data_IF_115119584970
#
_entry.id   IF_115119584970
#
_cell.length_a   1.000
_cell.length_b   1.000
_cell.length_c   1.000
_cell.angle_alpha   90.00
_cell.angle_beta   90.00
_cell.angle_gamma   90.00
#
_symmetry.space_group_name_H-M   'P 1'
#
loop_
_entity.id
_entity.type
_entity.pdbx_description
1 polymer ?
#
# COMPACT_ATOMS: atom_id res chain seq x y z
N UNK A 1 15.19 -16.20 -11.95
CA UNK A 1 14.30 -15.37 -12.87
C UNK A 1 12.96 -15.74 -12.39
N UNK A 2 12.23 -14.57 -11.44
CA UNK A 2 10.91 -14.57 -10.93
C UNK A 2 9.84 -14.65 -12.56
N UNK A 3 9.37 -15.28 -12.57
CA UNK A 3 8.46 -15.52 -12.80
C UNK A 3 7.32 -14.76 -12.68
N UNK A 4 5.95 -14.09 -13.20
CA UNK A 4 4.90 -13.75 -12.76
C UNK A 4 4.30 -15.09 -12.16
N UNK A 5 4.06 -15.67 -10.74
CA UNK A 5 3.89 -16.68 -10.09
C UNK A 5 2.29 -17.02 -10.17
N UNK A 6 2.00 -18.27 -10.78
CA UNK A 6 0.23 -18.21 -10.67
C UNK A 6 -0.10 -18.37 -9.55
N UNK A 7 -1.03 -17.80 -9.56
CA UNK A 7 -2.06 -18.05 -7.76
C UNK A 7 -1.83 -19.33 -7.56
N UNK A 8 -1.95 -20.43 -8.74
CA UNK A 8 -2.38 -21.59 -7.99
C UNK A 8 -0.99 -22.19 -7.37
N UNK A 9 -1.58 -22.91 -6.09
CA UNK A 9 -0.68 -23.29 -5.35
C UNK A 9 0.23 -22.95 -4.38
N UNK A 10 0.60 -21.48 -4.44
CA UNK A 10 1.30 -20.65 -3.49
C UNK A 10 1.08 -21.05 -2.38
N UNK A 11 2.36 -21.18 -1.56
CA UNK A 11 2.41 -21.29 -0.14
C UNK A 11 1.48 -19.74 0.97
N UNK A 12 2.09 -18.47 0.10
CA UNK A 12 2.19 -17.26 0.55
C UNK A 12 1.87 -16.45 -0.45
N UNK A 13 1.39 -15.79 -0.51
CA UNK A 13 1.26 -13.85 -1.15
C UNK A 13 2.15 -12.91 -0.63
N UNK A 14 2.62 -12.64 -1.41
CA UNK A 14 3.78 -11.25 -0.87
C UNK A 14 3.39 -10.15 -1.89
N UNK A 15 2.88 -8.94 -1.14
CA UNK A 15 2.59 -7.67 -1.85
C UNK A 15 3.75 -6.67 -1.62
N UNK A 16 4.44 -5.70 -2.57
CA UNK A 16 4.81 -4.86 -2.42
C UNK A 16 4.32 -3.50 -2.83
N UNK A 17 3.72 -3.10 -1.66
CA UNK A 17 2.45 -2.10 -1.50
C UNK A 17 3.45 -0.97 -1.25
N UNK A 18 3.11 0.72 -2.27
CA UNK A 18 4.08 1.91 -2.18
C UNK A 18 2.91 3.28 -1.83
N UNK A 19 2.81 3.88 -0.68
CA UNK A 19 2.01 4.71 -0.49
C UNK A 19 2.94 6.05 -0.86
N UNK A 20 2.44 6.26 -1.87
CA UNK A 20 3.32 7.42 -2.25
C UNK A 20 2.43 8.76 -1.90
N UNK A 21 2.70 9.14 -0.74
CA UNK A 21 2.17 10.61 -0.13
C UNK A 21 3.09 11.57 -0.23
N UNK A 22 4.23 11.73 -0.70
CA UNK A 22 5.12 12.89 -0.90
C UNK A 22 4.57 14.07 -0.01
N UNK A 23 4.42 15.17 -0.36
CA UNK A 23 4.01 16.36 0.04
C UNK A 23 2.77 16.48 0.94
N UNK A 24 1.65 15.20 0.51
CA UNK A 24 -0.13 14.76 0.92
C UNK A 24 0.35 14.48 2.60
N UNK A 25 0.80 13.67 2.70
CA UNK A 25 0.88 13.31 4.43
C UNK A 25 1.36 14.74 5.23
N UNK A 26 2.02 15.71 4.69
CA UNK A 26 2.89 16.89 5.44
C UNK A 26 1.65 17.85 5.44
N UNK A 27 0.94 18.19 4.32
CA UNK A 27 -0.15 18.61 4.07
C UNK A 27 -1.63 18.40 4.83
N UNK A 28 -1.84 17.31 4.83
CA UNK A 28 -2.98 16.55 5.10
C UNK A 28 -3.29 15.48 6.56
N UNK A 29 -2.48 15.14 6.70
CA UNK A 29 -1.99 14.27 8.29
C UNK A 29 -1.49 15.29 8.85
N UNK A 30 -0.17 15.79 8.90
CA UNK A 30 0.43 16.71 9.89
C UNK A 30 -0.03 18.14 9.83
N UNK A 31 -0.46 18.42 8.31
CA UNK A 31 -0.93 19.84 8.38
C UNK A 31 0.62 21.03 9.10
N UNK A 32 1.84 20.63 7.92
CA UNK A 32 2.75 21.09 8.59
C UNK A 32 2.78 21.50 6.66
N UNK A 33 3.50 22.76 6.46
CA UNK A 33 3.63 23.55 5.32
C UNK A 33 4.86 24.16 5.33
N UNK A 34 5.93 23.65 6.15
CA UNK A 34 7.15 23.98 6.09
C UNK A 34 7.92 23.75 4.84
N UNK A 35 9.18 24.59 4.16
CA UNK A 35 9.99 24.07 3.41
C UNK A 35 10.70 22.76 3.33
N UNK A 36 11.24 22.49 4.78
CA UNK A 36 11.42 21.25 4.95
C UNK A 36 10.68 20.28 5.13
N UNK A 37 9.52 20.06 5.83
CA UNK A 37 8.75 19.01 5.36
C UNK A 37 8.08 18.84 3.92
N UNK A 38 7.67 19.92 3.13
CA UNK A 38 7.68 19.53 1.90
C UNK A 38 8.66 19.38 1.14
N UNK A 39 10.09 19.33 0.92
CA UNK A 39 11.65 18.95 0.46
C UNK A 39 11.63 17.59 0.51
N UNK A 40 11.38 16.95 2.29
CA UNK A 40 11.33 15.25 2.56
C UNK A 40 10.30 14.76 1.58
N UNK A 41 9.08 15.88 1.23
CA UNK A 41 8.24 14.79 0.51
C UNK A 41 8.71 14.66 -0.62
N UNK A 42 8.96 16.01 -1.51
CA UNK A 42 9.37 15.97 -2.61
C UNK A 42 10.93 14.88 -3.28
N UNK A 43 10.97 14.65 -2.42
CA UNK A 43 12.51 13.58 -2.42
C UNK A 43 11.45 11.96 -2.89
N UNK A 44 10.35 11.92 -2.53
CA UNK A 44 9.56 10.97 -2.89
C UNK A 44 9.41 10.93 -4.42
N UNK A 45 8.84 11.96 -4.74
CA UNK A 45 9.29 11.87 -6.49
C UNK A 45 10.25 11.88 -7.26
N UNK A 46 10.94 12.94 -6.55
CA UNK A 46 12.33 13.22 -7.09
C UNK A 46 13.30 12.07 -7.24
N UNK A 47 13.78 11.16 -6.17
CA UNK A 47 14.85 10.39 -6.02
C UNK A 47 14.10 8.98 -5.23
N UNK A 48 12.89 8.69 -4.81
CA UNK A 48 12.21 7.58 -4.43
C UNK A 48 11.65 6.89 -5.42
N UNK A 49 10.66 7.10 -6.27
CA UNK A 49 10.00 6.42 -7.10
C UNK A 49 10.95 6.34 -8.01
N UNK A 50 11.87 6.67 -8.63
CA UNK A 50 12.51 6.28 -9.94
C UNK A 50 13.96 5.16 -9.38
N UNK A 51 14.08 5.02 -7.96
CA UNK A 51 14.95 4.21 -7.81
C UNK A 51 14.19 2.98 -7.07
N UNK A 52 12.69 3.15 -6.58
CA UNK A 52 11.75 1.77 -6.65
C UNK A 52 11.54 1.44 -7.76
N UNK A 53 11.16 1.56 -8.75
CA UNK A 53 11.38 1.48 -10.20
C UNK A 53 12.56 0.58 -10.37
N UNK A 54 13.36 1.12 -10.60
CA UNK A 54 14.53 0.32 -11.11
C UNK A 54 15.37 -0.88 -10.03
N UNK A 55 14.49 -1.21 -8.99
CA UNK A 55 14.44 -2.05 -8.34
C UNK A 55 13.51 -3.25 -8.60
N UNK A 56 12.38 -2.82 -8.42
CA UNK A 56 11.74 -3.74 -9.20
C UNK A 56 11.48 -4.17 -10.42
N UNK A 57 12.04 -3.34 -11.50
CA UNK A 57 12.14 -3.80 -12.55
C UNK A 57 13.40 -4.84 -12.79
N UNK A 58 14.50 -4.68 -12.07
CA UNK A 58 15.80 -5.50 -12.12
C UNK A 58 15.29 -6.94 -11.65
N UNK A 59 14.37 -7.14 -10.46
CA UNK A 59 14.30 -8.78 -10.29
C UNK A 59 12.35 -8.92 -10.88
N UNK A 60 12.12 -8.11 -11.40
CA UNK A 60 10.71 -8.58 -12.31
C UNK A 60 9.56 -8.44 -11.45
N UNK A 61 9.65 -7.28 -10.17
CA UNK A 61 8.86 -7.74 -9.39
C UNK A 61 7.47 -6.80 -9.52
N UNK A 62 5.94 -7.68 -9.54
CA UNK A 62 4.95 -6.48 -9.36
C UNK A 62 4.81 -5.63 -7.78
N UNK A 63 4.44 -4.20 -8.44
CA UNK A 63 4.25 -3.70 -6.86
C UNK A 63 2.66 -3.06 -7.24
N UNK A 64 1.91 -2.52 -6.06
CA UNK A 64 1.18 -1.98 -5.80
C UNK A 64 1.57 -0.22 -5.49
N UNK A 65 0.82 0.82 -5.92
CA UNK A 65 1.37 2.30 -5.62
C UNK A 65 -0.26 2.89 -4.92
N UNK A 66 -0.41 3.30 -3.92
CA UNK A 66 -1.33 4.22 -3.61
C UNK A 66 -0.92 5.11 -3.46
N UNK A 67 -1.82 6.18 -4.32
CA UNK A 67 -1.22 7.79 -5.09
C UNK A 67 -2.56 8.25 -4.31
N UNK A 68 -2.50 9.40 -3.46
CA UNK A 68 -3.16 10.30 -3.09
C UNK A 68 -3.69 11.65 -4.49
N UNK A 69 -4.45 11.73 -4.51
CA UNK A 69 -4.94 12.80 -5.77
C UNK A 69 -4.09 14.00 -5.77
N UNK A 70 -3.56 15.12 -5.17
CA UNK A 70 -2.68 15.84 -4.86
C UNK A 70 -1.40 15.50 -5.23
N UNK A 71 -1.01 14.35 -4.70
CA UNK A 71 0.44 13.84 -5.44
C UNK A 71 1.09 13.48 -7.02
N UNK A 72 -0.53 13.01 -7.04
CA UNK A 72 -0.41 12.57 -8.58
C UNK A 72 -0.90 14.21 -9.51
N UNK A 73 -1.43 15.45 -9.37
CA UNK A 73 -1.73 16.28 -9.34
C UNK A 73 0.22 17.11 -9.83
N UNK A 74 0.60 16.66 -8.70
CA UNK A 74 2.20 17.48 -8.42
C UNK A 74 3.36 16.92 -8.81
N UNK A 75 3.10 15.60 -9.09
CA UNK A 75 4.31 14.54 -9.87
C UNK A 75 3.53 14.18 -10.76
N UNK A 76 2.65 14.36 -11.63
CA UNK A 76 1.92 13.71 -13.17
C UNK A 76 2.70 12.96 -13.60
N UNK A 77 3.95 13.19 -13.48
CA UNK A 77 5.25 12.60 -14.99
C UNK A 77 6.05 10.97 -13.94
N UNK A 78 5.93 11.36 -12.23
CA UNK A 78 5.92 10.46 -11.70
C UNK A 78 5.05 8.94 -11.43
N UNK A 79 3.88 10.00 -11.47
CA UNK A 79 2.29 8.84 -11.41
C UNK A 79 2.47 7.99 -12.62
N UNK A 80 3.15 8.67 -13.90
CA UNK A 80 2.75 7.82 -15.61
C UNK A 80 3.89 7.18 -15.68
N UNK A 81 5.32 6.94 -15.02
CA UNK A 81 5.77 6.33 -15.13
C UNK A 81 5.65 5.22 -14.46
N UNK A 82 4.87 5.34 -13.03
CA UNK A 82 5.02 4.21 -12.28
C UNK A 82 3.53 3.44 -12.79
N UNK A 83 3.15 4.06 -13.56
CA UNK A 83 1.40 3.16 -14.50
C UNK A 83 2.53 2.71 -15.38
N UNK A 84 2.94 3.14 -16.10
CA UNK A 84 3.97 3.10 -17.39
C UNK A 84 4.52 1.79 -17.27
N UNK A 85 5.42 1.72 -15.76
CA UNK A 85 5.88 0.27 -15.45
C UNK A 85 5.27 -1.17 -15.60
N UNK A 86 3.68 -0.50 -15.18
CA UNK A 86 2.89 -1.78 -15.27
C UNK A 86 2.73 -2.14 -13.88
N UNK A 87 2.85 -1.25 -12.92
CA UNK A 87 2.22 -1.76 -11.28
C UNK A 87 0.66 -0.98 -11.09
N UNK A 88 0.25 -1.83 -10.07
CA UNK A 88 -1.07 -1.29 -9.83
C UNK A 88 -1.49 0.53 -9.28
N UNK A 89 -2.03 0.85 -9.24
CA UNK A 89 -2.68 1.96 -8.88
C UNK A 89 -3.86 2.40 -8.41
N UNK A 90 -3.59 2.24 -6.89
CA UNK A 90 -4.59 2.19 -5.73
C UNK A 90 -4.87 3.57 -5.33
N UNK A 91 -6.29 3.57 -4.67
CA UNK A 91 -6.86 5.19 -4.55
C UNK A 91 -6.22 5.53 -2.93
N UNK A 92 -5.94 6.67 -2.39
CA UNK A 92 -5.16 7.10 -1.05
C UNK A 92 -5.92 8.32 -0.76
N UNK A 93 -6.82 8.55 -0.50
CA UNK A 93 -7.52 10.21 -0.68
C UNK A 93 -6.74 10.77 -1.61
N UNK A 94 -7.33 12.09 -1.50
CA UNK A 94 -6.73 13.85 -2.07
C UNK A 94 -5.32 14.03 -1.26
N UNK A 95 -5.09 14.69 -0.22
CA UNK A 95 -4.70 15.37 0.35
C UNK A 95 -3.60 14.53 1.34
N UNK A 96 -3.76 13.04 1.47
CA UNK A 96 -3.87 12.38 2.40
C UNK A 96 -4.58 12.78 4.03
N UNK A 97 -5.83 13.17 3.73
CA UNK A 97 -6.36 13.88 5.16
C UNK A 97 -7.18 12.16 5.81
N UNK A 98 -6.98 12.22 7.05
CA UNK A 98 -7.35 10.59 7.79
C UNK A 98 -9.02 10.81 7.72
N UNK A 99 -9.80 9.99 7.25
CA UNK A 99 -11.33 9.56 7.24
C UNK A 99 -11.69 9.89 8.53
N UNK A 100 -11.40 9.69 9.56
CA UNK A 100 -12.03 9.45 10.74
C UNK A 100 -12.43 10.97 11.37
N UNK A 101 -11.59 11.86 10.90
CA UNK A 101 -11.65 13.42 11.33
C UNK A 101 -12.46 14.28 9.86
N UNK A 102 -13.32 13.38 9.26
CA UNK A 102 -14.00 14.38 8.04
C UNK A 102 -15.61 13.93 8.55
N UNK A 103 -16.03 14.51 7.97
CA UNK A 103 -17.80 14.52 7.97
C UNK A 103 -17.80 13.85 6.55
N UNK A 104 -18.92 12.95 6.20
CA UNK A 104 -19.22 11.93 5.08
C UNK A 104 -18.99 13.02 3.86
N UNK A 105 -19.75 14.11 3.89
CA UNK A 105 -19.57 15.32 2.75
C UNK A 105 -18.01 15.26 2.32
N UNK A 106 -17.09 15.31 3.13
CA UNK A 106 -15.61 15.43 3.59
C UNK A 106 -15.05 14.32 2.85
N UNK A 107 -15.39 13.28 3.47
CA UNK A 107 -14.90 12.02 2.68
C UNK A 107 -15.56 11.75 1.22
N UNK A 108 -16.59 11.80 0.97
CA UNK A 108 -17.25 11.59 -0.03
C UNK A 108 -16.57 12.38 -0.94
N UNK A 109 -16.29 13.84 -1.02
CA UNK A 109 -15.38 14.96 -1.64
C UNK A 109 -13.56 14.43 -1.66
N UNK A 110 -13.12 13.89 -0.86
CA UNK A 110 -12.13 13.35 -0.43
C UNK A 110 -12.01 12.23 -1.67
N UNK A 111 -12.79 11.28 -1.75
CA UNK A 111 -13.12 10.15 -2.54
C UNK A 111 -12.89 10.39 -3.91
N UNK A 112 -13.80 11.20 -4.10
CA UNK A 112 -14.32 11.68 -5.99
C UNK A 112 -13.01 12.74 -6.41
N UNK A 113 -12.29 13.53 -5.64
CA UNK A 113 -11.16 14.48 -5.96
C UNK A 113 -9.58 13.62 -6.58
N UNK A 114 -10.00 12.06 -5.54
CA UNK A 114 -8.59 11.31 -5.93
C UNK A 114 -8.86 10.40 -7.43
N UNK A 115 -10.41 10.07 -7.39
CA UNK A 115 -11.13 9.66 -8.54
C UNK A 115 -10.20 10.29 -9.64
N UNK A 116 -10.83 11.44 -9.20
CA UNK A 116 -10.90 12.19 -11.01
C UNK A 116 -9.34 12.97 -11.40
N UNK A 117 -8.36 13.04 -9.83
CA UNK A 117 -6.92 13.46 -10.41
C UNK A 117 -6.20 12.23 -11.17
N UNK A 118 -6.49 10.51 -10.42
CA UNK A 118 -5.65 9.58 -10.98
C UNK A 118 -6.70 8.93 -12.32
N UNK A 119 -7.77 9.55 -12.54
CA UNK A 119 -8.23 9.29 -14.31
C UNK A 119 -7.72 10.23 -14.76
N UNK A 120 -7.51 11.52 -14.35
CA UNK A 120 -6.83 12.32 -15.61
C UNK A 120 -5.47 12.46 -15.81
N UNK A 121 -5.05 11.95 -14.63
CA UNK A 121 -3.27 11.59 -15.22
C UNK A 121 -2.72 10.26 -15.99
N UNK A 122 -3.60 9.18 -15.34
CA UNK A 122 -3.21 8.07 -15.92
C UNK A 122 -4.32 7.30 -16.12
N UNK A 123 -5.41 7.60 -16.67
CA UNK A 123 -7.07 6.85 -16.90
C UNK A 123 -7.45 6.08 -16.32
N UNK A 124 -7.12 5.83 -14.96
CA UNK A 124 -6.82 4.60 -14.20
C UNK A 124 -8.26 4.69 -13.30
N UNK A 125 -9.53 4.32 -13.43
CA UNK A 125 -10.58 3.58 -12.26
C UNK A 125 -9.39 2.72 -11.26
N UNK A 126 -9.21 3.04 -10.16
CA UNK A 126 -8.57 2.22 -8.93
C UNK A 126 -9.50 1.31 -8.99
N UNK A 127 -9.25 0.25 -8.90
CA UNK A 127 -10.08 -1.07 -7.95
C UNK A 127 -9.73 -1.11 -6.34
N UNK A 128 -8.40 -1.00 -5.39
CA UNK A 128 -8.02 -0.62 -4.53
C UNK A 128 -8.35 0.37 -4.06
N UNK A 129 -8.45 0.68 -2.52
CA UNK A 129 -8.39 1.60 -1.90
C UNK A 129 -7.56 1.52 -0.48
N UNK A 130 -6.26 2.37 0.16
CA UNK A 130 -5.86 2.35 1.23
C UNK A 130 -6.00 3.69 1.81
N UNK A 131 -6.75 3.94 3.48
CA UNK A 131 -7.29 4.96 3.60
C UNK A 131 -5.43 5.60 4.58
N UNK A 132 -5.71 7.26 4.17
CA UNK A 132 -4.83 7.75 4.86
C UNK A 132 -4.35 7.58 6.18
N UNK A 133 -3.02 7.30 6.67
CA UNK A 133 -3.32 7.12 8.06
C UNK A 133 -3.68 5.49 8.43
N UNK A 134 -4.11 5.14 8.02
CA UNK A 134 -4.88 3.24 8.59
C UNK A 134 -5.71 4.08 9.23
N UNK A 135 -6.67 4.96 9.12
CA UNK A 135 -7.86 5.27 9.60
C UNK A 135 -8.84 5.32 9.10
N UNK A 136 -10.33 4.66 9.50
CA UNK A 136 -11.58 4.53 8.48
C UNK A 136 -12.38 5.57 9.27
N UNK A 137 -13.60 6.16 9.07
CA UNK A 137 -14.53 6.44 9.56
C UNK A 137 -15.61 5.50 9.32
N UNK A 138 -16.84 5.64 10.19
CA UNK A 138 -18.03 5.10 10.11
C UNK A 138 -18.93 5.40 9.38
N UNK A 139 -18.20 5.71 8.02
CA UNK A 139 -19.01 5.88 6.65
C UNK A 139 -17.96 5.25 5.52
N UNK A 140 -16.93 4.77 5.83
CA UNK A 140 -16.03 4.45 4.86
C UNK A 140 -16.28 3.59 4.05
N UNK A 141 -16.36 2.33 4.45
CA UNK A 141 -17.15 0.45 3.70
C UNK A 141 -18.19 1.13 2.98
N UNK A 142 -19.46 2.09 3.40
CA UNK A 142 -20.51 2.10 2.81
C UNK A 142 -20.08 3.20 1.28
N UNK A 143 -19.16 3.89 1.02
CA UNK A 143 -18.81 5.02 0.44
C UNK A 143 -18.18 4.27 -0.50
N UNK A 144 -17.16 3.24 -0.16
CA UNK A 144 -16.33 2.55 -1.07
C UNK A 144 -16.75 1.23 -1.49
N UNK A 145 -17.67 0.81 -1.66
CA UNK A 145 -18.87 0.32 -2.05
C UNK A 145 -19.97 1.11 -3.12
N UNK A 146 -20.18 2.31 -2.83
CA UNK A 146 -20.85 3.10 -3.77
C UNK A 146 -20.17 3.85 -5.29
N UNK A 147 -18.70 3.74 -5.03
CA UNK A 147 -17.74 3.82 -5.56
C UNK A 147 -17.68 2.72 -6.80
N UNK A 148 -17.61 1.41 -6.01
CA UNK A 148 -17.54 0.27 -6.52
C UNK A 148 -15.77 -0.10 -6.37
N UNK A 149 -15.57 0.12 -5.51
CA UNK A 149 -14.20 -0.07 -5.21
C UNK A 149 -14.20 -1.97 -4.73
N UNK A 150 -12.99 -2.79 -4.91
CA UNK A 150 -13.15 -4.31 -5.61
C UNK A 150 -12.76 -4.71 -3.87
N UNK A 151 -11.57 -3.57 -2.89
CA UNK A 151 -11.39 -4.30 -2.37
C UNK A 151 -10.11 -3.02 -1.12
N UNK A 152 -9.64 -3.40 0.17
CA UNK A 152 -9.39 -1.78 0.89
C UNK A 152 -7.99 -2.68 1.61
N UNK A 153 -7.00 -1.91 2.03
CA UNK A 153 -5.70 -2.48 2.26
C UNK A 153 -5.60 -1.57 3.63
N UNK A 154 -6.41 -1.66 4.53
CA UNK A 154 -6.51 -0.74 5.81
C UNK A 154 -6.78 -0.87 7.33
N UNK A 155 -7.42 -2.57 7.08
CA UNK A 155 -7.69 -3.06 8.09
C UNK A 155 -6.05 -4.07 8.54
N UNK A 156 -6.38 -4.46 10.40
CA UNK A 156 -4.97 -4.86 10.55
C UNK A 156 -4.97 -6.31 11.26
N UNK A 157 -6.65 -6.51 11.38
CA UNK A 157 -7.07 -7.95 12.02
C UNK A 157 -6.97 -8.80 11.59
N UNK A 158 -6.54 -9.83 10.50
CA UNK A 158 -6.19 -11.08 10.05
C UNK A 158 -4.60 -10.97 9.00
N UNK A 159 -4.24 -11.85 9.31
CA UNK A 159 -2.74 -12.25 8.52
C UNK A 159 -3.64 -12.57 6.82
N UNK A 160 -4.82 -13.36 6.74
CA UNK A 160 -5.11 -13.29 5.37
C UNK A 160 -5.82 -12.68 4.64
N UNK A 161 -7.12 -12.65 3.85
CA UNK A 161 -7.92 -11.82 2.99
C UNK A 161 -9.35 -12.03 3.60
N UNK A 162 -10.20 -11.39 3.58
CA UNK A 162 -11.27 -11.72 4.27
C UNK A 162 -12.46 -10.50 3.46
N UNK A 163 -13.81 -10.61 3.79
CA UNK A 163 -14.84 -9.89 3.34
C UNK A 163 -15.12 -9.21 4.21
N UNK A 164 -14.89 -7.91 4.19
CA UNK A 164 -15.39 -6.70 4.81
C UNK A 164 -16.79 -6.76 5.58
N UNK A 165 -17.34 -6.68 6.77
CA UNK A 165 -18.51 -6.38 7.29
C UNK A 165 -18.76 -5.10 7.95
N UNK A 166 -19.73 -4.37 7.72
CA UNK A 166 -20.04 -2.75 8.03
C UNK A 166 -21.57 -3.01 8.42
N UNK A 167 -21.70 -2.98 9.38
CA UNK A 167 -23.06 -2.65 10.58
C UNK A 167 -22.98 -4.36 10.08
N UNK A 168 -22.71 -5.73 10.44
CA UNK A 168 -23.13 -6.79 10.25
C UNK A 168 -23.71 -7.19 9.07
N UNK A 169 -23.46 -6.76 7.63
CA UNK A 169 -23.34 -6.47 6.33
C UNK A 169 -22.46 -6.72 5.28
N UNK A 170 -22.80 -7.92 4.59
CA UNK A 170 -21.24 -7.84 3.77
C UNK A 170 -20.85 -6.61 3.08
N UNK A 171 -20.02 -5.97 2.95
CA UNK A 171 -19.95 -4.93 2.10
C UNK A 171 -19.67 -5.31 0.39
N UNK A 172 -18.92 -6.52 0.09
CA UNK A 172 -18.39 -7.44 -1.25
C UNK A 172 -17.29 -7.03 -0.85
N UNK A 173 -16.92 -6.08 -0.54
CA UNK A 173 -14.83 -5.52 -0.39
C UNK A 173 -14.20 -6.31 0.34
N UNK A 174 -13.31 -6.77 -0.10
CA UNK A 174 -11.99 -7.55 0.14
C UNK A 174 -11.19 -6.61 0.97
N UNK A 175 -10.79 -6.89 2.42
CA UNK A 175 -9.79 -6.24 2.89
C UNK A 175 -8.55 -7.63 2.60
N UNK A 176 -7.65 -6.78 2.02
CA UNK A 176 -6.58 -6.88 2.02
C UNK A 176 -5.42 -6.37 3.14
N UNK A 177 -5.12 -7.05 4.32
CA UNK A 177 -4.69 -6.74 5.52
C UNK A 177 -2.96 -5.90 5.65
N UNK A 178 -3.21 -4.93 6.37
CA UNK A 178 -1.65 -4.31 6.45
C UNK A 178 -1.23 -4.85 7.95
N UNK A 179 0.14 -4.41 8.35
CA UNK A 179 0.55 -4.44 9.37
C UNK A 179 1.75 -3.08 10.06
N UNK A 180 1.68 -3.31 10.89
CA UNK A 180 2.36 -1.46 11.60
C UNK A 180 3.70 -1.96 12.02
N UNK A 181 4.18 -3.41 12.01
CA UNK A 181 5.89 -3.50 11.59
C UNK A 181 6.19 -3.85 10.63
N UNK A 182 5.32 -4.40 9.56
CA UNK A 182 5.37 -4.23 8.12
C UNK A 182 5.39 -3.02 7.47
N UNK A 183 5.24 -1.75 8.06
CA UNK A 183 5.52 -0.66 7.77
C UNK A 183 6.70 0.40 7.61
N UNK A 184 7.43 0.99 6.73
CA UNK A 184 8.84 1.36 6.93
C UNK A 184 8.57 2.96 7.75
N UNK A 185 7.43 3.73 7.60
CA UNK A 185 6.89 4.90 8.34
C UNK A 185 7.17 4.61 9.64
N UNK A 186 6.74 3.52 10.39
CA UNK A 186 6.82 3.20 11.57
C UNK A 186 8.04 3.16 12.51
N UNK A 187 9.47 2.68 11.32
CA UNK A 187 10.21 2.59 11.83
C UNK A 187 10.76 3.74 11.61
N UNK A 188 11.35 4.58 10.17
CA UNK A 188 11.86 5.46 9.95
C UNK A 188 11.37 7.11 9.71
N UNK A 189 10.36 7.32 9.86
CA UNK A 189 9.73 8.54 9.99
C UNK A 189 10.16 9.36 10.73
N UNK A 190 10.78 10.05 11.00
CA UNK A 190 10.80 11.35 12.04
C UNK A 190 10.14 12.60 11.96
N UNK A 191 9.11 12.89 12.55
CA UNK A 191 8.84 13.85 12.66
C UNK A 191 8.93 14.75 13.83
N UNK A 192 8.77 15.66 14.66
CA UNK A 192 8.73 16.47 16.00
C UNK A 192 7.59 17.25 16.18
N UNK A 193 6.77 17.72 15.39
CA UNK A 193 5.03 17.86 15.28
C UNK A 193 4.54 17.97 14.06
N UNK A 194 3.20 17.61 14.18
CA UNK A 194 2.62 17.68 15.36
C UNK A 194 2.57 16.48 16.53
N UNK A 195 3.20 15.67 15.67
CA UNK A 195 3.23 14.16 16.61
C UNK A 195 4.47 14.00 16.74
N UNK A 196 5.02 13.41 18.10
CA UNK A 196 6.60 12.90 17.94
C UNK A 196 6.71 11.46 17.54
N UNK A 197 7.17 11.05 16.40
CA UNK A 197 7.74 10.16 15.98
C UNK A 197 9.56 10.26 16.27
N UNK A 198 9.56 9.01 17.06
CA UNK A 198 11.14 9.19 16.83
C UNK A 198 11.82 8.88 15.60
N UNK A 199 11.28 7.87 14.58
CA UNK A 199 11.40 7.33 13.23
C UNK A 199 13.58 7.06 13.47
N UNK A 200 13.86 7.09 12.16
CA UNK A 200 15.48 7.06 12.33
C UNK A 200 16.08 5.64 12.90
N UNK A 201 15.31 4.79 12.79
CA UNK A 201 15.63 3.10 13.29
C UNK A 201 17.28 2.88 12.61
N UNK A 202 17.44 2.00 13.11
CA UNK A 202 18.65 1.53 12.35
C UNK A 202 17.83 0.51 11.34
N UNK A 203 18.91 0.38 9.93
CA UNK A 203 18.26 -0.80 9.46
C UNK A 203 17.90 -2.30 9.36
N UNK A 204 19.46 -2.67 10.41
CA UNK A 204 19.29 -4.04 10.66
C UNK A 204 18.09 -4.51 11.66
N UNK A 205 17.76 -3.50 12.42
CA UNK A 205 16.67 -3.84 13.41
C UNK A 205 15.11 -3.99 12.56
N UNK A 206 15.05 -3.02 11.26
CA UNK A 206 13.88 -3.33 10.28
C UNK A 206 14.03 -4.40 9.89
N UNK A 207 15.41 -4.83 9.11
CA UNK A 207 15.44 -6.35 8.81
C UNK A 207 15.39 -7.46 9.68
N UNK A 208 15.30 -7.57 10.51
CA UNK A 208 15.17 -7.97 11.52
C UNK A 208 14.24 -8.73 11.81
N UNK A 209 12.95 -7.89 12.02
CA UNK A 209 11.65 -7.58 12.04
C UNK A 209 10.80 -8.27 10.72
N UNK A 210 11.30 -7.61 9.86
CA UNK A 210 10.34 -7.93 8.23
C UNK A 210 10.86 -9.40 8.08
N UNK A 211 12.41 -9.52 8.13
CA UNK A 211 12.43 -11.20 7.68
C UNK A 211 12.03 -12.16 9.03
N UNK A 212 12.06 -12.14 10.27
CA UNK A 212 11.65 -12.50 11.40
C UNK A 212 9.88 -12.71 10.94
N UNK A 213 9.10 -11.59 10.79
CA UNK A 213 7.31 -12.09 10.58
C UNK A 213 7.23 -12.42 9.12
N UNK A 214 8.39 -12.33 8.11
CA UNK A 214 8.10 -13.22 7.14
C UNK A 214 8.29 -15.11 7.03
N UNK A 215 9.21 -15.07 7.67
CA UNK A 215 9.66 -16.47 8.19
C UNK A 215 8.23 -16.99 8.89
N UNK A 216 7.73 -16.58 9.79
CA UNK A 216 6.57 -16.82 10.68
C UNK A 216 5.34 -17.14 9.92
N UNK A 217 5.22 -16.12 8.47
CA UNK A 217 3.80 -15.93 7.31
C UNK A 217 4.51 -17.65 7.13
N UNK A 218 5.99 -17.54 6.45
CA UNK A 218 5.86 -18.53 5.45
C UNK A 218 5.80 -19.71 6.17
N UNK A 219 5.87 -20.10 7.31
CA UNK A 219 6.26 -21.31 7.94
C UNK A 219 4.55 -21.39 8.29
N UNK A 220 3.93 -20.69 8.60
CA UNK A 220 2.19 -21.05 8.81
C UNK A 220 1.67 -21.20 7.51
N UNK A 221 1.95 -20.42 6.16
CA UNK A 221 1.20 -20.37 4.74
C UNK A 221 -0.31 -20.63 4.94
N UNK A 222 -1.00 -21.37 3.78
CA UNK A 222 -2.16 -21.43 3.38
C UNK A 222 -3.05 -19.78 3.35
N UNK A 223 -2.56 -19.32 2.17
CA UNK A 223 -2.89 -17.87 2.17
C UNK A 223 -2.53 -16.83 2.82
N UNK A 224 -1.67 -16.53 3.59
CA UNK A 224 -1.50 -15.52 4.24
C UNK A 224 -0.34 -14.69 3.18
N UNK A 225 -0.95 -13.56 3.90
CA UNK A 225 -0.39 -12.24 3.03
C UNK A 225 0.49 -11.41 3.65
N UNK A 226 1.70 -11.17 3.24
CA UNK A 226 2.85 -10.54 3.78
C UNK A 226 2.81 -9.57 2.62
N UNK A 227 2.46 -8.24 3.99
CA UNK A 227 1.88 -7.06 2.47
C UNK A 227 3.20 -6.21 3.07
N UNK A 228 4.51 -5.49 2.77
CA UNK A 228 5.23 -4.65 3.02
C UNK A 228 4.35 -3.26 2.39
N UNK A 229 4.54 -2.36 3.53
CA UNK A 229 3.65 -1.40 2.89
C UNK A 229 5.22 0.14 3.22
N UNK A 230 5.24 0.68 2.30
CA UNK A 230 6.34 1.35 1.90
C UNK A 230 6.40 2.46 1.44
N UNK A 231 6.78 3.48 1.48
CA UNK A 231 6.83 5.41 0.93
C UNK A 231 8.22 5.50 0.37
N UNK A 232 7.73 6.10 -0.64
CA UNK A 232 9.14 6.37 -1.55
C UNK A 232 10.06 7.52 -0.86
N UNK A 233 9.17 8.39 -0.44
CA UNK A 233 10.13 9.54 0.30
C UNK A 233 10.37 8.91 1.58
N UNK A 234 10.38 7.72 2.31
CA UNK A 234 11.08 6.74 3.12
C UNK A 234 12.23 5.69 2.81
N UNK A 235 11.38 4.50 2.29
CA UNK A 235 12.13 3.76 1.85
C UNK A 235 13.63 4.06 0.70
N UNK A 236 12.95 4.67 -0.44
CA UNK A 236 13.77 5.44 -0.83
C UNK A 236 15.57 5.31 -0.77
N UNK A 237 15.57 5.65 0.61
CA UNK A 237 17.05 6.58 0.76
C UNK A 237 17.98 5.49 0.80
N UNK A 238 19.00 5.61 0.12
CA UNK A 238 20.24 5.06 -0.42
C UNK A 238 20.23 3.39 1.43
N UNK A 239 20.83 3.78 2.24
CA UNK A 239 20.69 2.69 3.29
C UNK A 239 19.68 1.87 3.12
N UNK A 240 18.33 2.10 2.96
CA UNK A 240 16.93 1.65 3.46
C UNK A 240 16.34 0.80 1.78
N UNK A 241 16.75 1.08 0.88
CA UNK A 241 16.36 0.61 -0.62
C UNK A 241 17.29 -0.11 -0.51
N UNK A 242 18.76 -0.50 0.23
CA UNK A 242 19.55 -1.78 0.14
C UNK A 242 19.71 -2.68 0.81
N UNK A 243 18.56 -2.25 2.05
CA UNK A 243 18.07 -3.05 2.94
C UNK A 243 17.03 -3.79 2.24
N UNK A 244 15.86 -3.04 1.54
CA UNK A 244 15.08 -3.65 1.03
C UNK A 244 15.52 -4.61 -0.12
N UNK A 245 16.29 -4.30 -0.66
CA UNK A 245 16.98 -5.03 -2.10
C UNK A 245 17.73 -6.88 -0.94
N UNK A 246 18.03 -6.37 0.21
CA UNK A 246 18.57 -7.98 0.62
C UNK A 246 16.84 -8.47 1.23
N UNK A 247 16.16 -8.47 1.67
CA UNK A 247 14.73 -8.86 2.03
C UNK A 247 14.20 -9.43 1.43
N UNK A 248 13.68 -8.08 -0.16
CA UNK A 248 13.47 -9.37 -1.41
C UNK A 248 14.37 -10.43 -2.11
N UNK A 249 15.91 -10.17 -1.85
CA UNK A 249 16.72 -11.65 -2.21
C UNK A 249 16.05 -12.53 -1.52
N UNK A 250 16.26 -12.55 0.11
CA UNK A 250 15.96 -13.60 1.00
C UNK A 250 14.32 -14.16 0.47
N UNK A 251 13.66 -13.50 0.16
CA UNK A 251 12.30 -14.10 0.34
C UNK A 251 12.26 -14.56 -1.04
N UNK A 252 12.90 -14.03 -2.12
CA UNK A 252 12.49 -14.25 -3.74
C UNK A 252 13.62 -16.00 -3.27
N UNK A 253 14.37 -16.04 -2.28
CA UNK A 253 14.89 -17.55 -2.28
C UNK A 253 14.25 -18.74 -1.96
N UNK A 254 12.91 -18.26 -1.26
CA UNK A 254 12.22 -19.12 -0.81
C UNK A 254 10.81 -20.03 -1.74
N UNK A 255 10.71 -21.18 -2.26
CA UNK A 255 9.73 -21.80 -3.02
C UNK A 255 8.33 -21.45 -2.86
N UNK A 256 7.09 -21.42 -3.58
CA UNK A 256 5.80 -21.09 -3.31
C UNK A 256 5.72 -19.49 -2.71
N UNK A 257 6.67 -19.12 -2.59
CA UNK A 257 6.15 -17.56 -3.02
C UNK A 257 5.54 -17.14 -4.26
N UNK A 258 4.48 -16.49 -3.65
CA UNK A 258 3.90 -15.83 -4.60
C UNK A 258 3.96 -14.13 -4.59
N UNK A 259 4.46 -13.33 -5.39
CA UNK A 259 4.88 -12.04 -5.75
C UNK A 259 3.44 -11.31 -6.48
N UNK A 260 2.60 -10.49 -5.96
CA UNK A 260 1.21 -10.22 -6.21
C UNK A 260 0.96 -8.59 -6.55
N UNK A 261 0.09 -8.32 -7.04
CA UNK A 261 -0.58 -6.65 -7.30
C UNK A 261 -1.53 -7.20 -6.06
N UNK A 262 -1.93 -5.80 -5.42
CA UNK A 262 -3.03 -6.22 -4.07
C UNK A 262 -4.23 -6.52 -4.56
N UNK A 263 -4.73 -6.03 -5.85
CA UNK A 263 -5.91 -6.62 -6.46
C UNK A 263 -5.92 -8.26 -6.95
N UNK A 264 -4.50 -8.55 -7.27
CA UNK A 264 -4.82 -10.07 -7.82
C UNK A 264 -4.91 -11.29 -6.23
N UNK A 265 -4.16 -10.29 -5.68
CA UNK A 265 -4.33 -11.38 -4.16
C UNK A 265 -6.15 -11.31 -3.61
N UNK A 266 -6.81 -10.55 -4.25
CA UNK A 266 -8.13 -9.69 -4.14
C UNK A 266 -9.23 -10.75 -4.70
N UNK A 267 -8.39 -10.92 -5.94
CA UNK A 267 -9.22 -11.93 -6.91
C UNK A 267 -8.85 -13.23 -6.44
N UNK A 268 -7.57 -13.77 -5.93
CA UNK A 268 -7.20 -15.07 -5.62
C UNK A 268 -8.22 -15.55 -4.93
N UNK A 269 -8.43 -14.43 -3.77
CA UNK A 269 -9.42 -15.11 -2.31
C UNK A 269 -10.83 -15.33 -3.06
N UNK A 270 -11.51 -13.91 -3.57
CA UNK A 270 -12.59 -14.13 -4.52
C UNK A 270 -12.70 -15.41 -5.24
N UNK A 271 -11.77 -16.14 -6.14
CA UNK A 271 -11.87 -17.08 -6.75
C UNK A 271 -11.77 -18.28 -5.43
N UNK A 272 -11.19 -18.52 -4.65
CA UNK A 272 -11.32 -19.47 -3.63
C UNK A 272 -12.96 -19.94 -2.75
N UNK A 273 -13.20 -18.19 -2.01
CA UNK A 273 -14.66 -18.38 -2.10
C UNK A 273 -15.47 -18.68 -2.79
N UNK A 274 -15.75 -18.84 -4.05
CA UNK A 274 -16.12 -19.45 -4.68
C UNK A 274 -16.39 -20.39 -4.98
N UNK A 275 -15.19 -21.40 -5.10
CA UNK A 275 -15.09 -22.68 -5.70
C UNK A 275 -15.57 -23.49 -4.19
N UNK A 276 -15.10 -22.71 -2.85
CA UNK A 276 -15.51 -23.38 -1.43
C UNK A 276 -17.03 -23.41 -1.69
N UNK A 277 -18.28 -22.52 -1.81
CA UNK A 277 -19.10 -22.61 -2.16
C UNK A 277 -19.85 -23.52 -2.73
N UNK A 278 -19.66 -24.11 -4.29
CA UNK A 278 -19.90 -24.55 -5.26
C UNK A 278 -19.35 -26.57 -4.57
N UNK A 279 -18.45 -26.18 -3.82
CA UNK A 279 -18.09 -27.66 -3.25
C UNK A 279 -18.63 -28.41 -1.88
N UNK A 280 -19.40 -27.22 -1.22
CA UNK A 280 -20.44 -27.32 -0.21
C UNK A 280 -21.63 -27.68 -0.93
#
# INVERSE_FOLDING_TARGET
MAIRGAADNHRISVALTFDFDAESVWLGSFKVDTPSALSRGAYGANEGVPRILKLLDRYQLPATFFIPGDTADRHPKETRNIAAAGHEIGHHGYCHEPPHTLTEREEKTMLERGLDALDRIVKCKPRGYRSPSWELSTNTYRLLAEYGFDYDASQLAWDRPYWVEDAGKNTNIVEVPGAWELTDSAHFLYALVPVYLAGLSATSKVEEIWLGDFDGAYAEGGDVCYVLTMHPQIIGRHHRIAMLERALKYILGHPGVWFAQMSEIADDFRRRQSEEKKSS
#
